data_IF_707306524568
#
_entry.id   IF_707306524568
#
_cell.length_a   1.000
_cell.length_b   1.000
_cell.length_c   1.000
_cell.angle_alpha   90.00
_cell.angle_beta   90.00
_cell.angle_gamma   90.00
#
_symmetry.space_group_name_H-M   'P 1'
#
loop_
_entity.id
_entity.type
_entity.pdbx_description
1 polymer ?
#
# COMPACT_ATOMS: atom_id res chain seq x y z
N UNK A 1 13.13 16.04 -32.26
CA UNK A 1 12.48 15.04 -31.45
C UNK A 1 12.01 15.46 -30.24
N UNK A 2 10.43 15.42 -30.67
CA UNK A 2 10.02 15.95 -29.53
C UNK A 2 9.94 15.20 -28.40
N UNK A 3 10.24 15.29 -27.54
CA UNK A 3 10.09 14.20 -25.83
C UNK A 3 8.04 14.23 -25.50
N UNK A 4 7.60 13.38 -26.37
CA UNK A 4 6.28 13.25 -25.50
C UNK A 4 6.45 13.14 -24.33
N UNK A 5 6.04 14.21 -23.81
CA UNK A 5 5.76 13.90 -21.93
C UNK A 5 4.45 12.69 -21.90
N UNK A 6 5.08 11.42 -21.36
CA UNK A 6 4.34 9.88 -21.20
C UNK A 6 4.26 10.52 -19.80
N UNK A 7 3.03 11.31 -19.67
CA UNK A 7 1.57 10.99 -18.81
C UNK A 7 2.14 9.81 -18.30
N UNK A 8 2.07 9.55 -16.76
CA UNK A 8 2.34 8.50 -15.82
C UNK A 8 1.30 7.65 -16.29
N UNK A 9 1.32 6.30 -16.67
CA UNK A 9 -0.01 4.95 -17.08
C UNK A 9 -0.51 4.55 -15.93
N UNK A 10 0.57 4.61 -14.66
CA UNK A 10 -0.54 4.07 -13.39
C UNK A 10 -1.54 4.82 -13.31
N UNK A 11 -2.45 3.67 -12.95
CA UNK A 11 -4.44 3.96 -13.03
C UNK A 11 -4.46 4.83 -14.41
N UNK A 12 -4.90 3.67 -15.21
CA UNK A 12 -5.95 3.95 -16.48
C UNK A 12 -6.84 4.62 -15.71
N UNK A 13 -7.67 5.31 -16.17
CA UNK A 13 -8.28 6.19 -15.83
C UNK A 13 -9.77 5.41 -15.61
N UNK A 14 -9.91 4.33 -14.91
CA UNK A 14 -11.47 4.11 -13.83
C UNK A 14 -11.39 5.83 -13.23
N UNK A 15 -12.39 6.55 -13.57
CA UNK A 15 -12.87 7.48 -13.09
C UNK A 15 -12.95 7.17 -11.34
N UNK A 16 -11.89 7.66 -10.62
CA UNK A 16 -11.53 7.23 -9.08
C UNK A 16 -12.99 7.68 -8.43
N UNK A 17 -14.04 8.81 -8.98
CA UNK A 17 -14.92 9.12 -8.78
C UNK A 17 -16.23 8.85 -8.92
N UNK A 18 -16.24 7.05 -9.04
CA UNK A 18 -17.19 6.23 -9.21
C UNK A 18 -17.60 6.07 -7.92
N UNK A 19 -18.73 5.48 -7.52
CA UNK A 19 -19.39 4.95 -6.63
C UNK A 19 -19.15 3.77 -5.60
N UNK A 20 -18.49 2.58 -7.05
CA UNK A 20 -18.42 1.36 -6.53
C UNK A 20 -16.79 1.38 -5.73
N UNK A 21 -15.85 2.39 -5.78
CA UNK A 21 -14.59 2.69 -5.09
C UNK A 21 -14.49 2.99 -3.79
N UNK A 22 -15.45 3.97 -3.96
CA UNK A 22 -15.65 4.41 -1.80
C UNK A 22 -16.63 3.09 -1.41
N UNK A 23 -17.18 2.65 -2.16
CA UNK A 23 -18.24 1.33 -1.43
C UNK A 23 -16.83 0.61 -1.08
N UNK A 24 -16.43 0.16 -2.01
CA UNK A 24 -14.92 -0.96 -1.53
C UNK A 24 -13.82 -0.18 -0.85
N UNK A 25 -13.69 1.05 -0.50
CA UNK A 25 -12.74 1.20 0.57
C UNK A 25 -13.77 1.45 1.91
N UNK A 26 -15.26 1.97 2.04
CA UNK A 26 -15.60 1.30 3.24
C UNK A 26 -16.04 -0.11 3.85
N UNK A 27 -15.86 -0.80 2.68
CA UNK A 27 -15.96 -2.08 2.68
C UNK A 27 -14.52 -2.52 3.52
N UNK A 28 -13.36 -2.27 2.94
CA UNK A 28 -12.28 -2.83 3.26
C UNK A 28 -11.65 -2.04 5.12
N UNK A 29 -12.00 -0.94 4.77
CA UNK A 29 -12.17 -0.20 5.84
C UNK A 29 -13.02 -0.89 7.47
N UNK A 30 -13.98 -1.12 7.18
CA UNK A 30 -14.90 -2.10 8.42
C UNK A 30 -13.87 -3.23 8.46
N UNK A 31 -13.79 -3.82 7.70
CA UNK A 31 -13.06 -5.33 7.41
C UNK A 31 -11.60 -5.45 8.84
N UNK A 32 -11.06 -3.98 8.41
CA UNK A 32 -9.68 -3.68 9.29
C UNK A 32 -10.17 -3.55 10.83
N UNK A 33 -11.15 -2.42 10.73
CA UNK A 33 -11.41 -2.29 11.37
C UNK A 33 -11.74 -3.25 12.93
N UNK A 34 -12.60 -4.50 11.79
CA UNK A 34 -13.63 -5.39 12.55
C UNK A 34 -12.51 -6.58 13.13
N UNK A 35 -11.24 -6.26 12.21
CA UNK A 35 -9.69 -7.51 12.49
C UNK A 35 -9.18 -6.92 14.12
N UNK A 36 -8.97 -5.34 13.84
CA UNK A 36 -8.48 -4.41 15.46
C UNK A 36 -9.57 -5.13 16.36
N UNK A 37 -10.70 -4.92 16.76
CA UNK A 37 -11.50 -5.34 17.62
C UNK A 37 -11.27 -6.71 18.40
N UNK A 38 -11.24 -7.81 16.69
CA UNK A 38 -10.84 -9.45 17.75
C UNK A 38 -9.64 -9.36 18.07
N UNK A 39 -8.33 -8.98 17.80
CA UNK A 39 -7.08 -8.87 18.40
C UNK A 39 -6.57 -8.26 18.68
N UNK A 40 -7.62 -6.81 19.26
CA UNK A 40 -7.65 -6.14 20.29
C UNK A 40 -7.89 -7.12 22.04
N UNK A 41 -9.22 -7.79 21.80
CA UNK A 41 -9.64 -9.03 22.98
C UNK A 41 -8.62 -10.06 22.69
N UNK A 42 -7.50 -10.20 22.08
CA UNK A 42 -6.77 -10.86 22.35
C UNK A 42 -5.50 -11.36 22.95
N UNK A 43 -5.18 -9.85 23.04
CA UNK A 43 -3.74 -8.87 22.98
C UNK A 43 -3.67 -8.26 24.45
N UNK A 44 -2.92 -7.98 25.22
CA UNK A 44 -2.53 -6.71 25.79
C UNK A 44 -2.83 -5.74 24.86
N UNK A 45 -2.89 -4.28 25.81
CA UNK A 45 -3.39 -2.84 25.10
C UNK A 45 -2.51 -1.97 24.75
N UNK A 46 -0.93 -2.97 24.80
CA UNK A 46 0.37 -2.06 24.07
C UNK A 46 0.87 -2.73 23.16
N UNK A 47 0.42 -4.23 22.86
CA UNK A 47 0.14 -4.63 21.63
C UNK A 47 0.34 -4.61 20.27
N UNK A 48 1.50 -4.47 19.60
CA UNK A 48 1.65 -4.04 18.70
C UNK A 48 0.58 -3.96 17.02
N UNK A 49 0.32 -5.46 17.12
CA UNK A 49 -0.86 -6.13 16.35
C UNK A 49 -1.75 -5.74 15.72
N UNK A 50 -2.81 -5.38 16.60
CA UNK A 50 -4.03 -4.84 17.11
C UNK A 50 -3.62 -3.06 16.08
N UNK A 51 -2.94 -2.66 16.37
CA UNK A 51 -2.72 -1.00 15.66
C UNK A 51 -2.37 -1.35 14.09
N UNK A 52 -1.32 -2.03 14.14
CA UNK A 52 -1.10 -2.47 12.54
C UNK A 52 -2.75 -2.35 11.58
N UNK A 53 -3.51 -2.94 12.25
CA UNK A 53 -5.27 -2.98 11.26
C UNK A 53 -5.89 -1.34 11.76
N UNK A 54 -5.29 -0.68 12.84
CA UNK A 54 -6.24 0.72 12.89
C UNK A 54 -5.58 1.96 11.86
N UNK A 55 -4.06 1.57 11.85
CA UNK A 55 -3.49 2.21 11.01
C UNK A 55 -3.80 2.01 10.04
N UNK A 56 -4.09 0.97 9.41
CA UNK A 56 -4.43 0.98 7.88
C UNK A 56 -5.91 1.24 7.46
N UNK A 57 -6.98 1.41 8.61
CA UNK A 57 -8.15 1.54 8.47
C UNK A 57 -8.08 3.35 8.77
N UNK A 58 -7.20 3.69 9.45
CA UNK A 58 -7.66 5.40 9.46
C UNK A 58 -6.84 5.51 7.37
N UNK A 59 -5.86 5.01 7.32
CA UNK A 59 -5.36 5.61 5.72
C UNK A 59 -6.28 5.81 4.81
N UNK A 60 -7.57 4.42 5.07
CA UNK A 60 -8.12 4.13 4.09
C UNK A 60 -9.38 5.55 3.88
N UNK A 61 -9.78 5.51 5.51
CA UNK A 61 -10.65 6.52 5.69
C UNK A 61 -10.10 7.92 4.93
N UNK A 62 -8.54 8.23 5.44
CA UNK A 62 -8.38 9.49 5.06
C UNK A 62 -7.80 9.21 3.33
N UNK A 63 -7.98 8.63 2.85
CA UNK A 63 -7.96 8.78 1.19
C UNK A 63 -9.28 8.68 0.37
N UNK A 64 -10.32 7.80 1.44
CA UNK A 64 -11.80 8.04 1.23
C UNK A 64 -12.34 9.86 1.09
N UNK A 65 -11.89 10.21 2.47
CA UNK A 65 -12.19 11.83 2.51
C UNK A 65 -11.42 12.42 1.48
N UNK A 66 -10.03 12.27 0.92
CA UNK A 66 -9.44 13.02 -0.29
C UNK A 66 -10.40 13.07 -1.47
N UNK A 67 -10.77 11.63 -1.85
CA UNK A 67 -11.98 11.36 -2.99
C UNK A 67 -13.18 11.46 -2.88
N UNK A 68 -13.67 12.10 -1.42
CA UNK A 68 -15.08 12.82 -1.74
C UNK A 68 -14.60 14.31 -1.62
N UNK A 69 -13.62 14.66 -1.28
CA UNK A 69 -13.22 16.03 -1.55
C UNK A 69 -13.28 16.54 -2.94
N UNK A 70 -12.37 15.41 -3.72
CA UNK A 70 -11.84 15.77 -4.83
C UNK A 70 -13.35 15.51 -5.94
N UNK A 71 -14.00 14.50 -6.07
CA UNK A 71 -15.38 14.19 -6.34
C UNK A 71 -16.58 15.92 -5.99
N UNK A 72 -17.04 16.15 -4.48
CA UNK A 72 -17.28 17.38 -4.49
C UNK A 72 -16.88 18.52 -4.84
N UNK A 73 -15.95 18.92 -4.16
CA UNK A 73 -15.52 20.21 -4.56
C UNK A 73 -14.55 20.75 -5.31
N UNK A 74 -13.59 20.10 -5.87
CA UNK A 74 -12.32 19.93 -6.71
C UNK A 74 -13.49 19.98 -8.11
N UNK A 75 -13.94 19.65 -8.24
CA UNK A 75 -14.64 18.93 -9.67
C UNK A 75 -15.80 20.08 -9.93
N UNK A 76 -15.93 20.65 -9.07
CA UNK A 76 -16.41 21.67 -9.62
C UNK A 76 -15.59 23.30 -10.08
N UNK A 77 -16.12 23.35 -11.42
CA UNK A 77 -15.18 24.40 -11.96
C UNK A 77 -14.68 25.67 -11.60
N UNK A 78 -15.76 25.90 -10.87
CA UNK A 78 -15.95 27.61 -9.96
C UNK A 78 -15.19 27.45 -8.37
N UNK A 79 -15.11 26.33 -8.09
CA UNK A 79 -13.85 25.56 -7.12
C UNK A 79 -12.56 25.79 -7.46
N UNK A 80 -12.52 25.11 -8.49
CA UNK A 80 -10.83 25.01 -8.98
C UNK A 80 -10.45 26.25 -9.59
N UNK A 81 -11.27 26.90 -10.49
CA UNK A 81 -10.80 28.27 -10.78
C UNK A 81 -10.21 29.23 -9.35
N UNK A 82 -11.22 29.11 -8.47
CA UNK A 82 -10.94 30.32 -7.04
C UNK A 82 -9.63 29.11 -6.33
N UNK A 83 -9.61 28.15 -6.19
CA UNK A 83 -8.52 27.58 -4.93
C UNK A 83 -7.17 27.67 -5.98
N UNK A 84 -6.71 28.06 -7.64
CA UNK A 84 -5.83 28.06 -8.06
C UNK A 84 -5.64 29.46 -8.64
N UNK A 85 -6.65 30.40 -8.27
CA UNK A 85 -6.65 32.19 -8.56
C UNK A 85 -4.98 32.97 -7.62
N UNK A 86 -4.80 32.37 -6.61
CA UNK A 86 -3.64 32.68 -5.79
C UNK A 86 -2.40 32.02 -6.68
N UNK A 87 -2.17 31.28 -7.52
CA UNK A 87 -1.10 30.51 -7.75
C UNK A 87 -0.77 31.11 -9.09
N UNK A 88 -0.51 32.64 -9.47
CA UNK A 88 -0.14 33.11 -10.44
C UNK A 88 -1.35 33.63 -11.33
N UNK A 89 -1.36 34.63 -12.66
CA UNK A 89 -2.31 34.88 -13.27
C UNK A 89 -2.34 33.87 -14.26
N UNK A 90 -2.42 32.91 -14.41
CA UNK A 90 -2.29 31.51 -15.39
C UNK A 90 -3.96 31.45 -15.11
N UNK A 91 -5.08 32.35 -16.31
CA UNK A 91 -6.38 31.41 -16.58
C UNK A 91 -6.24 30.40 -16.70
N UNK A 92 -6.70 29.46 -16.08
CA UNK A 92 -6.83 28.23 -15.68
C UNK A 92 -7.88 27.91 -17.29
N UNK A 93 -7.85 27.48 -18.41
CA UNK A 93 -8.62 26.94 -19.01
C UNK A 93 -9.49 25.83 -18.75
N UNK A 94 -10.82 25.35 -19.09
CA UNK A 94 -11.05 24.34 -18.73
C UNK A 94 -10.03 22.89 -19.35
N UNK A 95 -9.65 23.19 -20.42
CA UNK A 95 -8.77 21.86 -20.57
C UNK A 95 -7.13 21.65 -19.76
N UNK A 96 -7.30 23.08 -19.11
CA UNK A 96 -5.67 22.92 -18.05
C UNK A 96 -6.16 22.49 -16.31
N UNK A 97 -8.11 22.69 -16.40
CA UNK A 97 -8.40 22.36 -15.18
C UNK A 97 -8.43 20.59 -15.16
N UNK A 98 -8.92 20.26 -16.43
CA UNK A 98 -8.78 18.74 -16.14
C UNK A 98 -7.34 17.72 -16.34
N UNK A 99 -6.68 18.63 -16.68
CA UNK A 99 -5.27 18.06 -16.44
C UNK A 99 -4.98 18.16 -14.90
N UNK A 100 -5.31 19.20 -14.21
CA UNK A 100 -4.61 19.32 -12.63
C UNK A 100 -5.41 18.17 -12.27
N UNK A 101 -6.76 18.00 -12.11
CA UNK A 101 -7.22 17.19 -11.38
C UNK A 101 -6.47 15.80 -11.69
N UNK A 102 -6.69 15.51 -12.58
CA UNK A 102 -5.92 14.07 -12.78
C UNK A 102 -4.53 14.49 -12.65
N UNK A 103 -3.84 14.85 -12.48
CA UNK A 103 -2.28 14.88 -11.73
C UNK A 103 -2.75 14.86 -10.23
N UNK A 104 -3.86 15.73 -9.57
CA UNK A 104 -4.19 15.63 -7.80
C UNK A 104 -4.55 13.97 -7.99
N UNK A 105 -5.43 13.17 -8.63
CA UNK A 105 -5.87 12.19 -8.41
C UNK A 105 -4.56 11.11 -8.48
N UNK A 106 -3.66 11.10 -9.60
CA UNK A 106 -2.76 10.57 -9.50
C UNK A 106 -1.58 10.70 -8.06
N UNK A 107 -1.70 11.82 -7.71
CA UNK A 107 -0.88 12.16 -6.80
C UNK A 107 -1.25 11.68 -5.09
N UNK A 108 -2.85 11.87 -5.14
CA UNK A 108 -3.10 11.62 -3.54
C UNK A 108 -3.26 9.60 -3.80
N UNK A 109 -3.11 8.76 -5.01
CA UNK A 109 -3.54 7.53 -5.07
C UNK A 109 -1.57 6.98 -4.87
N UNK A 110 -1.03 8.02 -5.32
CA UNK A 110 0.51 7.15 -5.09
C UNK A 110 1.03 7.83 -3.63
N UNK A 111 0.21 8.80 -3.06
CA UNK A 111 0.65 8.64 -1.19
C UNK A 111 -0.63 7.97 -0.88
N UNK A 112 -1.47 7.61 -0.79
CA UNK A 112 -2.41 6.38 -0.43
C UNK A 112 -1.53 4.98 -0.62
N UNK A 113 -1.04 4.64 -1.72
CA UNK A 113 0.10 3.52 -1.70
C UNK A 113 1.21 3.70 -0.96
N UNK A 114 1.56 4.42 -1.05
CA UNK A 114 3.13 4.58 -0.23
C UNK A 114 2.91 5.04 1.31
N UNK A 115 2.01 5.42 1.55
CA UNK A 115 1.69 5.75 2.91
C UNK A 115 1.10 4.14 3.41
N UNK A 116 0.20 3.30 2.95
CA UNK A 116 0.02 1.85 3.35
C UNK A 116 0.93 0.94 3.58
N UNK A 117 2.02 1.01 2.41
CA UNK A 117 3.44 0.17 2.29
C UNK A 117 4.24 0.35 3.52
N UNK A 118 4.10 1.77 3.95
CA UNK A 118 5.19 2.37 4.93
C UNK A 118 4.72 1.69 6.51
N UNK A 119 2.98 1.69 6.43
CA UNK A 119 2.58 1.47 7.78
C UNK A 119 2.96 -0.52 8.04
N UNK A 120 2.34 -0.90 6.36
CA UNK A 120 2.83 -2.41 7.18
C UNK A 120 4.49 -2.86 7.06
N UNK A 121 5.06 -1.95 6.34
CA UNK A 121 6.64 -2.50 6.62
C UNK A 121 6.95 -2.34 7.90
N UNK A 122 6.39 -0.61 8.64
CA UNK A 122 6.56 0.13 10.31
C UNK A 122 5.82 -1.52 11.00
N UNK A 123 4.67 -1.76 10.43
CA UNK A 123 4.04 -2.61 11.83
C UNK A 123 5.06 -4.65 11.33
N UNK A 124 5.48 -4.79 10.13
CA UNK A 124 6.63 -5.83 10.52
C UNK A 124 7.52 -5.63 11.25
N UNK A 125 8.59 -4.40 10.95
CA UNK A 125 9.64 -4.43 11.55
C UNK A 125 9.51 -4.29 13.41
N UNK A 126 8.51 -3.81 14.09
CA UNK A 126 8.21 -3.60 15.53
C UNK A 126 7.86 -5.66 15.64
N UNK A 127 7.13 -6.01 14.85
CA UNK A 127 6.93 -7.42 15.31
C UNK A 127 8.60 -8.57 15.32
N UNK A 128 9.35 -7.64 14.27
CA UNK A 128 10.77 -8.36 14.46
C UNK A 128 11.50 -7.97 15.51
N UNK A 129 11.60 -6.73 15.91
CA UNK A 129 11.74 -6.19 17.61
C UNK A 129 11.72 -7.01 18.99
N UNK A 130 10.21 -7.76 18.43
CA UNK A 130 9.52 -8.70 19.41
C UNK A 130 9.78 -10.28 19.25
N UNK A 131 9.89 -10.50 18.52
CA UNK A 131 10.02 -12.30 17.84
C UNK A 131 11.54 -12.34 17.49
N UNK A 132 12.21 -13.77 18.12
CA UNK A 132 13.67 -13.97 17.05
C UNK A 132 12.96 -14.52 15.60
N UNK A 133 13.40 -13.18 14.66
CA UNK A 133 13.07 -13.65 13.36
C UNK A 133 14.28 -14.21 12.82
N UNK A 134 14.71 -14.81 11.60
CA UNK A 134 15.64 -15.29 11.07
C UNK A 134 15.29 -15.02 9.57
N UNK A 135 16.82 -14.35 8.77
CA UNK A 135 16.38 -14.18 7.48
C UNK A 135 16.60 -15.37 6.29
N UNK A 136 16.56 -15.47 5.45
CA UNK A 136 16.87 -16.14 4.51
C UNK A 136 17.96 -16.47 4.45
N UNK A 137 19.15 -16.16 5.19
CA UNK A 137 20.58 -16.85 5.19
C UNK A 137 20.72 -17.35 6.87
N UNK A 138 19.39 -17.50 7.54
CA UNK A 138 19.69 -18.07 9.25
C UNK A 138 20.05 -17.15 9.89
N UNK A 139 20.79 -15.83 9.56
CA UNK A 139 20.75 -14.75 10.94
C UNK A 139 19.69 -14.25 11.40
N UNK A 140 20.04 -13.35 12.64
CA UNK A 140 19.24 -13.27 13.04
C UNK A 140 18.64 -12.08 12.41
N UNK A 141 17.18 -11.64 12.23
CA UNK A 141 16.70 -10.19 11.43
C UNK A 141 16.13 -9.33 12.26
N UNK A 142 16.66 -8.09 12.15
CA UNK A 142 16.89 -7.15 13.03
C UNK A 142 15.49 -6.03 12.16
N UNK A 143 14.90 -4.95 13.35
CA UNK A 143 13.82 -4.15 12.93
C UNK A 143 14.96 -3.74 11.44
N UNK A 144 16.03 -3.04 11.83
CA UNK A 144 16.66 -2.35 10.71
C UNK A 144 16.93 -2.99 9.62
N UNK A 145 16.44 -4.49 9.55
CA UNK A 145 17.09 -5.65 7.93
C UNK A 145 16.31 -4.80 6.77
N UNK A 146 17.06 -5.95 5.44
CA UNK A 146 15.87 -5.48 4.55
C UNK A 146 14.93 -5.35 4.76
N UNK A 147 13.72 -4.60 3.65
CA UNK A 147 12.60 -5.37 4.22
C UNK A 147 12.11 -6.52 3.16
N UNK A 148 13.26 -7.23 2.52
CA UNK A 148 13.13 -8.60 2.10
C UNK A 148 13.11 -9.76 3.19
N UNK A 149 14.47 -9.35 3.65
CA UNK A 149 14.34 -10.22 4.75
C UNK A 149 13.30 -10.57 5.93
N UNK A 150 13.09 -9.14 6.10
CA UNK A 150 12.00 -9.29 7.29
C UNK A 150 10.76 -9.75 6.82
N UNK A 151 10.19 -9.54 6.01
CA UNK A 151 9.27 -10.28 5.25
C UNK A 151 9.12 -11.98 4.58
N UNK A 152 10.27 -12.16 4.78
CA UNK A 152 10.51 -13.56 4.37
C UNK A 152 10.35 -14.46 5.75
N UNK A 153 11.50 -13.50 6.52
CA UNK A 153 11.72 -13.85 7.76
C UNK A 153 10.20 -14.73 8.72
N UNK A 154 9.47 -13.64 8.50
CA UNK A 154 8.30 -13.50 9.62
C UNK A 154 7.38 -14.76 8.57
N UNK A 155 7.27 -14.82 7.29
CA UNK A 155 6.86 -15.81 6.93
C UNK A 155 7.43 -17.55 7.28
N UNK A 156 8.65 -17.71 7.15
CA UNK A 156 8.85 -19.35 7.49
C UNK A 156 9.09 -19.07 8.95
N UNK A 157 8.67 -18.25 10.14
CA UNK A 157 8.83 -18.29 11.52
C UNK A 157 7.42 -18.62 11.75
N UNK A 158 6.47 -18.31 10.99
CA UNK A 158 4.97 -18.50 10.68
C UNK A 158 4.74 -19.71 10.30
N UNK A 159 5.10 -19.81 9.19
CA UNK A 159 5.09 -21.25 8.56
C UNK A 159 3.90 -20.24 7.52
N UNK A 160 3.88 -19.56 7.33
CA UNK A 160 3.17 -19.58 6.15
C UNK A 160 3.09 -19.50 4.60
N UNK A 161 2.60 -19.93 4.10
CA UNK A 161 2.32 -19.95 2.25
C UNK A 161 2.86 -19.10 1.31
N UNK A 162 3.86 -19.28 0.77
CA UNK A 162 4.91 -18.84 -0.40
C UNK A 162 3.79 -17.77 -1.29
N UNK A 163 2.98 -17.71 -1.63
CA UNK A 163 1.52 -16.99 -1.88
C UNK A 163 2.12 -15.68 -1.45
N UNK A 164 2.17 -15.28 -0.23
CA UNK A 164 2.54 -14.11 0.75
C UNK A 164 4.08 -13.37 0.29
N UNK A 165 5.29 -14.24 0.16
CA UNK A 165 6.17 -13.94 -0.76
C UNK A 165 6.17 -13.08 -1.42
N UNK A 166 5.46 -13.71 -2.82
CA UNK A 166 4.96 -13.20 -4.25
C UNK A 166 4.47 -11.99 -3.90
N UNK A 167 3.40 -11.87 -3.29
CA UNK A 167 2.69 -10.71 -2.90
C UNK A 167 3.55 -9.46 -2.33
N UNK A 168 4.55 -10.01 -1.30
CA UNK A 168 5.33 -8.87 -0.80
C UNK A 168 6.38 -8.65 -2.29
N UNK A 169 6.71 -9.19 -3.24
CA UNK A 169 7.49 -8.79 -3.79
C UNK A 169 7.11 -8.33 -4.94
N UNK A 170 5.27 -8.56 -5.37
CA UNK A 170 4.54 -7.37 -6.30
C UNK A 170 4.46 -5.98 -5.66
N UNK A 171 4.41 -6.14 -4.56
CA UNK A 171 4.04 -4.57 -4.02
C UNK A 171 5.32 -3.96 -3.89
N UNK A 172 6.34 -4.58 -3.76
CA UNK A 172 7.74 -3.95 -3.77
C UNK A 172 7.92 -3.26 -5.49
N UNK A 173 8.32 -4.30 -6.31
CA UNK A 173 8.09 -3.76 -8.01
C UNK A 173 6.88 -2.99 -8.09
N UNK A 174 6.03 -2.67 -7.37
CA UNK A 174 4.77 -1.34 -7.81
C UNK A 174 5.36 -0.52 -7.45
N UNK A 175 5.86 -0.71 -5.91
CA UNK A 175 6.32 0.93 -5.12
C UNK A 175 7.66 1.04 -6.12
N UNK A 176 8.58 0.56 -6.30
CA UNK A 176 9.41 0.76 -7.49
C UNK A 176 8.97 1.93 -8.56
N UNK A 177 7.88 0.97 -9.39
CA UNK A 177 7.21 2.34 -10.35
C UNK A 177 6.84 3.08 -10.06
N UNK A 178 5.92 2.67 -9.11
CA UNK A 178 5.45 4.42 -8.64
C UNK A 178 6.28 5.44 -8.21
N UNK A 179 7.31 5.02 -7.61
CA UNK A 179 8.66 6.04 -7.52
C UNK A 179 9.11 6.79 -8.79
N UNK A 180 9.37 5.77 -9.58
CA UNK A 180 9.68 5.94 -11.16
C UNK A 180 8.61 6.85 -12.45
N UNK A 181 7.61 7.10 -11.60
CA UNK A 181 6.53 7.61 -12.29
C UNK A 181 5.58 6.62 -13.34
N UNK A 182 5.81 5.23 -12.34
CA UNK A 182 4.88 4.33 -13.53
C UNK A 182 5.93 3.66 -13.93
N UNK A 183 7.15 4.08 -14.47
CA UNK A 183 8.39 3.08 -15.44
C UNK A 183 9.14 2.09 -14.65
N UNK A 184 9.00 0.86 -14.81
CA UNK A 184 10.07 0.06 -14.45
C UNK A 184 11.14 -0.10 -14.44
N UNK A 185 11.90 0.04 -13.70
CA UNK A 185 13.81 0.30 -13.89
C UNK A 185 14.39 -1.19 -13.03
N UNK A 186 15.17 -1.86 -13.74
CA UNK A 186 15.79 -2.78 -13.33
C UNK A 186 17.37 -2.78 -14.04
N UNK A 187 18.43 -3.20 -13.27
CA UNK A 187 19.77 -3.97 -13.78
C UNK A 187 19.70 -4.88 -13.88
N UNK A 188 18.88 -6.11 -13.53
CA UNK A 188 18.37 -7.20 -14.15
C UNK A 188 17.86 -7.32 -15.05
N UNK A 189 17.21 -6.60 -15.77
CA UNK A 189 16.01 -6.46 -17.19
C UNK A 189 14.73 -6.49 -16.54
N UNK A 190 14.56 -6.93 -17.67
CA UNK A 190 12.36 -7.37 -17.50
C UNK A 190 12.53 -8.86 -16.82
N UNK A 191 11.36 -8.76 -15.63
CA UNK A 191 10.63 -9.28 -14.97
C UNK A 191 9.34 -9.46 -14.92
N UNK A 192 9.07 -10.97 -15.13
CA UNK A 192 7.47 -11.24 -14.49
C UNK A 192 7.00 -11.90 -13.23
N UNK A 193 6.52 -11.85 -12.72
CA UNK A 193 5.58 -12.37 -11.44
C UNK A 193 4.73 -12.66 -11.32
N UNK A 194 4.25 -14.24 -11.11
CA UNK A 194 2.61 -14.55 -11.32
C UNK A 194 2.10 -14.84 -9.70
N UNK A 195 1.41 -14.33 -9.67
CA UNK A 195 0.28 -14.26 -8.37
C UNK A 195 -0.63 -14.75 -8.16
N UNK A 196 -1.95 -15.79 -7.96
CA UNK A 196 -2.81 -15.97 -7.73
C UNK A 196 -3.18 -16.29 -9.04
N UNK A 197 -2.53 -17.11 -10.34
CA UNK A 197 -2.53 -17.24 -11.66
C UNK A 197 -2.25 -16.35 -12.42
N UNK A 198 -2.14 -14.96 -11.86
CA UNK A 198 -1.72 -13.69 -12.73
C UNK A 198 -0.81 -13.72 -12.82
N UNK A 199 -0.29 -13.11 -14.10
CA UNK A 199 1.14 -12.74 -14.51
C UNK A 199 1.09 -11.22 -14.71
N UNK A 200 2.23 -10.74 -14.28
CA UNK A 200 2.48 -8.99 -14.00
C UNK A 200 3.50 -8.78 -14.17
N UNK A 201 3.83 -8.49 -15.94
CA UNK A 201 4.94 -8.08 -16.60
C UNK A 201 5.59 -7.10 -16.46
N UNK A 202 6.29 -6.91 -15.69
CA UNK A 202 7.60 -5.48 -15.66
C UNK A 202 8.68 -5.28 -16.87
N UNK A 203 8.64 -4.70 -17.32
CA UNK A 203 9.22 -4.72 -18.79
C UNK A 203 10.37 -3.55 -18.44
N UNK A 204 11.91 -3.77 -18.56
CA UNK A 204 12.14 -2.86 -18.14
C UNK A 204 12.25 -1.34 -18.88
N UNK A 205 12.64 -0.66 -18.46
CA UNK A 205 12.42 0.95 -19.28
C UNK A 205 10.51 1.72 -19.81
N UNK A 206 9.92 0.58 -19.36
CA UNK A 206 8.38 0.96 -20.11
C UNK A 206 7.51 0.66 -18.61
N UNK A 207 6.50 1.75 -19.30
CA UNK A 207 5.39 2.00 -18.20
C UNK A 207 4.89 0.43 -17.66
N UNK A 208 4.13 0.33 -16.63
CA UNK A 208 3.40 -0.76 -16.02
C UNK A 208 1.78 -0.51 -16.17
N UNK A 209 1.15 -0.80 -16.77
CA UNK A 209 -0.07 -1.22 -17.47
C UNK A 209 -1.36 -1.60 -16.05
N UNK A 210 -1.08 -2.35 -15.56
CA UNK A 210 -1.80 -3.42 -14.76
C UNK A 210 -2.06 -2.67 -13.66
N UNK A 211 -1.02 -1.57 -12.83
CA UNK A 211 -1.34 -1.31 -11.44
C UNK A 211 -2.33 -0.26 -11.59
N UNK A 212 -3.99 -0.24 -11.22
CA UNK A 212 -4.90 -0.07 -10.55
C UNK A 212 -5.07 0.39 -9.50
N UNK A 213 -6.31 0.95 -9.15
CA UNK A 213 -6.79 0.97 -7.47
C UNK A 213 -7.72 -0.47 -7.27
N UNK A 214 -8.32 -0.36 -8.33
CA UNK A 214 -9.21 -1.91 -7.99
C UNK A 214 -8.81 -3.34 -7.33
N UNK A 215 -7.28 -3.12 -8.40
CA UNK A 215 -6.26 -4.79 -8.13
C UNK A 215 -5.20 -4.09 -6.62
N UNK A 216 -5.08 -2.56 -6.17
CA UNK A 216 -4.74 -2.31 -5.03
C UNK A 216 -5.33 -2.63 -3.54
N UNK A 217 -6.88 -2.95 -3.91
CA UNK A 217 -8.00 -2.87 -2.64
C UNK A 217 -8.04 -4.61 -2.76
N UNK A 218 -7.41 -5.27 -3.67
CA UNK A 218 -7.69 -6.88 -4.12
C UNK A 218 -6.23 -7.10 -2.96
N UNK A 219 -5.20 -6.64 -3.25
CA UNK A 219 -3.87 -6.85 -2.24
C UNK A 219 -4.23 -6.58 -1.01
N UNK A 220 -4.88 -5.02 -0.78
CA UNK A 220 -4.81 -4.47 0.66
C UNK A 220 -5.63 -5.91 1.51
N UNK A 221 -7.07 -6.61 0.89
CA UNK A 221 -7.67 -7.80 1.18
C UNK A 221 -6.64 -8.99 1.61
N UNK A 222 -5.63 -8.87 0.46
CA UNK A 222 -4.50 -10.08 0.86
C UNK A 222 -3.55 -10.15 2.24
N UNK A 223 -3.30 -8.47 2.05
CA UNK A 223 -2.19 -8.32 3.23
C UNK A 223 -2.82 -8.47 4.37
N UNK A 224 -4.22 -7.85 4.51
CA UNK A 224 -5.06 -8.11 5.80
C UNK A 224 -5.70 -9.86 6.37
N UNK A 225 -5.57 -10.36 5.17
CA UNK A 225 -5.43 -11.49 5.75
C UNK A 225 -4.10 -12.76 5.90
N UNK A 226 -2.68 -11.86 5.43
CA UNK A 226 -1.59 -12.06 5.80
C UNK A 226 -1.43 -11.84 7.10
N UNK A 227 -2.01 -10.59 7.65
CA UNK A 227 -1.42 -10.21 8.75
C UNK A 227 -2.26 -11.19 9.86
N UNK A 228 -3.59 -11.17 9.39
CA UNK A 228 -4.36 -12.08 10.62
C UNK A 228 -3.54 -13.95 10.47
N UNK A 229 -3.43 -14.50 9.64
CA UNK A 229 -2.44 -15.67 9.66
C UNK A 229 -1.29 -15.07 10.26
N UNK A 230 -0.40 -14.55 10.22
CA UNK A 230 0.74 -14.17 10.85
C UNK A 230 0.52 -14.03 12.49
N UNK A 231 -0.34 -13.83 12.99
CA UNK A 231 -0.49 -13.01 14.49
C UNK A 231 -1.74 -14.22 15.07
N UNK A 232 -2.23 -15.04 14.38
CA UNK A 232 -2.65 -16.05 14.66
C UNK A 232 -1.63 -17.69 14.74
N UNK A 233 -0.14 -17.31 14.17
CA UNK A 233 0.49 -17.80 13.81
C UNK A 233 0.81 -18.82 15.29
N UNK A 234 0.51 -19.83 15.78
CA UNK A 234 0.97 -20.20 17.42
C UNK A 234 2.39 -19.90 17.38
N UNK A 235 3.42 -20.22 16.78
CA UNK A 235 4.90 -20.00 16.67
C UNK A 235 5.53 -18.48 16.96
N UNK A 236 4.41 -17.48 16.54
CA UNK A 236 4.33 -15.69 17.19
C UNK A 236 3.81 -15.40 18.26
N UNK A 237 2.86 -16.49 18.65
CA UNK A 237 1.98 -15.73 20.14
C UNK A 237 3.04 -16.70 21.36
N UNK A 238 3.66 -17.62 21.25
CA UNK A 238 4.26 -18.76 22.27
C UNK A 238 5.39 -18.30 22.38
N UNK A 239 6.54 -17.55 21.18
CA UNK A 239 7.48 -16.57 21.74
C UNK A 239 7.80 -15.71 21.77
N UNK A 240 6.61 -14.75 21.61
CA UNK A 240 5.99 -13.58 21.66
C UNK A 240 5.81 -13.08 23.58
N UNK A 241 5.59 -13.99 24.40
CA UNK A 241 5.68 -14.16 26.36
C UNK A 241 7.06 -13.68 26.39
N UNK A 242 8.34 -12.80 25.73
CA UNK A 242 9.43 -12.93 26.36
C UNK A 242 9.45 -11.58 27.52
N UNK A 243 9.95 -11.69 28.57
CA UNK A 243 9.03 -11.63 29.91
C UNK A 243 9.73 -9.72 30.21
N UNK A 244 8.86 -8.86 30.62
CA UNK A 244 8.68 -7.00 31.09
C UNK A 244 9.88 -6.97 31.71
N UNK A 245 11.32 -7.81 31.72
CA UNK A 245 12.66 -7.43 32.46
C UNK A 245 13.69 -7.20 31.22
N UNK A 246 13.19 -6.91 30.04
CA UNK A 246 14.57 -6.33 28.84
C UNK A 246 14.13 -4.81 28.73
N UNK A 247 14.17 -4.00 29.89
CA UNK A 247 14.64 -2.40 29.71
C UNK A 247 16.22 -1.78 30.83
#
# INVERSE_FOLDING_TARGET
MAKERYLPLLFRQEAVLNSPHIARLNQLSRSYLEQQQVFKALYPADDVRPWTFQKVAQILAYYRLSLEYTTGILSRTDNLSKILEPARGMMVSAESGGAILREYEQYITFSFFHVVFSSFESSMRCIVGKVPVTNSRGKPCRETAKFYDIYHGLIDVAGLDDQYRTLFELLLMMRNCIHNRSVYFSDKGSRSIVYKGVRYDFVNGKPVTFATISLFFDFLTDIRDFFIALYRSPRLTEEAHIPDNVL
#
